data_IF_323250418755
#
_entry.id   IF_323250418755
#
_cell.length_a   1.000
_cell.length_b   1.000
_cell.length_c   1.000
_cell.angle_alpha   90.00
_cell.angle_beta   90.00
_cell.angle_gamma   90.00
#
_symmetry.space_group_name_H-M   'P 1'
#
loop_
_entity.id
_entity.type
_entity.pdbx_description
1 polymer ?
#
# COMPACT_ATOMS: atom_id res chain seq x y z
N UNK A 1 -4.16 -4.88 -31.36
CA UNK A 1 -4.02 -5.15 -30.07
C UNK A 1 -4.63 -4.19 -29.39
N UNK A 2 -5.12 -4.34 -27.98
CA UNK A 2 -5.85 -3.85 -26.86
C UNK A 2 -5.24 -3.23 -26.26
N UNK A 3 -5.49 -1.64 -26.18
CA UNK A 3 -5.07 -0.50 -25.30
C UNK A 3 -4.82 -0.93 -23.62
N UNK A 4 -5.56 -1.65 -22.74
CA UNK A 4 -5.76 -2.17 -22.30
C UNK A 4 -4.18 -3.17 -21.68
N UNK A 5 -4.27 -3.98 -23.30
CA UNK A 5 -2.99 -4.31 -22.15
C UNK A 5 -1.12 -4.01 -22.15
N UNK A 6 -1.61 -2.87 -22.76
CA UNK A 6 -0.09 -1.79 -22.90
C UNK A 6 0.25 -1.59 -21.59
N UNK A 7 -0.76 -1.64 -20.44
CA UNK A 7 -0.55 -1.24 -19.08
C UNK A 7 -0.27 -2.17 -17.94
N UNK A 8 -0.44 -3.53 -18.98
CA UNK A 8 -0.36 -4.50 -17.41
C UNK A 8 1.52 -4.85 -17.17
N UNK A 9 1.92 -3.88 -15.98
CA UNK A 9 3.11 -4.37 -15.12
C UNK A 9 2.85 -6.14 -15.12
N UNK A 10 3.82 -6.61 -15.52
CA UNK A 10 4.04 -7.92 -15.44
C UNK A 10 4.28 -7.85 -13.50
N UNK A 11 3.95 -9.28 -12.63
CA UNK A 11 4.04 -9.57 -11.70
C UNK A 11 5.63 -9.57 -11.02
N UNK A 12 6.50 -9.07 -12.31
CA UNK A 12 8.16 -9.26 -12.28
C UNK A 12 8.52 -7.92 -11.52
N UNK A 13 8.02 -7.25 -12.57
CA UNK A 13 8.36 -5.89 -12.72
C UNK A 13 7.97 -5.15 -11.35
N UNK A 14 6.55 -5.39 -10.98
CA UNK A 14 5.67 -5.00 -9.46
C UNK A 14 6.89 -5.18 -8.58
N UNK A 15 7.14 -6.55 -8.52
CA UNK A 15 8.13 -7.02 -7.46
C UNK A 15 9.70 -6.24 -7.40
N UNK A 16 10.02 -5.88 -8.49
CA UNK A 16 11.24 -4.89 -8.84
C UNK A 16 11.09 -3.86 -8.27
N UNK A 17 10.10 -3.55 -8.65
CA UNK A 17 9.66 -1.76 -7.97
C UNK A 17 9.46 -1.95 -6.26
N UNK A 18 8.48 -2.78 -5.93
CA UNK A 18 8.69 -3.27 -4.18
C UNK A 18 9.81 -3.29 -3.71
N UNK A 19 11.31 -4.02 -4.21
CA UNK A 19 11.88 -4.07 -4.09
C UNK A 19 12.76 -2.81 -3.78
N UNK A 20 12.66 -1.91 -4.94
CA UNK A 20 13.57 -0.68 -5.14
C UNK A 20 12.80 0.17 -3.91
N UNK A 21 11.70 0.39 -3.89
CA UNK A 21 11.11 1.33 -2.60
C UNK A 21 11.45 1.05 -1.44
N UNK A 22 11.76 -0.99 -1.19
CA UNK A 22 12.25 -0.67 0.21
C UNK A 22 13.91 -0.46 0.15
N UNK A 23 14.22 -0.56 -0.29
CA UNK A 23 15.79 -0.04 -0.69
C UNK A 23 15.88 1.71 -0.22
N UNK A 24 14.92 1.95 -1.00
CA UNK A 24 14.69 3.90 -0.83
C UNK A 24 14.30 4.04 0.19
N UNK A 25 13.66 3.23 0.99
CA UNK A 25 12.48 3.44 2.42
C UNK A 25 13.19 3.11 3.66
N UNK A 26 14.76 2.23 3.52
CA UNK A 26 14.92 1.48 4.93
C UNK A 26 16.28 0.82 4.40
N UNK A 27 16.27 0.70 3.73
CA UNK A 27 17.98 0.29 2.71
C UNK A 27 18.50 -1.28 3.74
N UNK A 28 19.20 -0.86 4.26
CA UNK A 28 20.31 -2.13 5.07
C UNK A 28 19.59 -1.88 6.54
N UNK A 29 18.84 -1.08 6.69
CA UNK A 29 17.53 -1.47 8.07
C UNK A 29 17.14 -2.84 8.78
N UNK A 30 17.23 -2.75 9.88
CA UNK A 30 16.65 -4.04 10.34
C UNK A 30 15.04 -4.07 9.95
N UNK A 31 14.55 -3.00 9.80
CA UNK A 31 13.19 -2.74 9.26
C UNK A 31 12.97 -3.14 7.68
N UNK A 32 14.34 -2.56 7.29
CA UNK A 32 14.60 -3.17 5.56
C UNK A 32 14.57 -4.59 4.86
N UNK A 33 15.21 -5.06 6.20
CA UNK A 33 15.40 -6.26 5.90
C UNK A 33 14.09 -7.26 6.27
N UNK A 34 12.90 -6.55 7.18
CA UNK A 34 11.99 -7.78 6.86
C UNK A 34 10.83 -7.41 6.44
N UNK A 35 10.63 -5.80 5.92
CA UNK A 35 10.34 -5.65 4.94
C UNK A 35 10.32 -6.25 3.04
N UNK A 36 11.33 -6.79 3.10
CA UNK A 36 12.11 -7.24 1.82
C UNK A 36 11.77 -8.83 1.73
N UNK A 37 12.00 -9.52 3.37
CA UNK A 37 11.00 -11.10 3.60
C UNK A 37 9.72 -11.35 3.84
N UNK A 38 9.21 -10.29 4.01
CA UNK A 38 7.47 -9.89 3.59
C UNK A 38 7.11 -9.94 2.03
N UNK A 39 7.97 -8.95 1.58
CA UNK A 39 7.51 -8.91 0.37
C UNK A 39 8.29 -10.66 -0.73
N UNK A 40 9.07 -10.76 -0.19
CA UNK A 40 9.56 -12.20 -0.97
C UNK A 40 8.76 -13.14 -0.35
N UNK A 41 8.12 -13.57 0.93
CA UNK A 41 7.32 -14.56 1.32
C UNK A 41 6.07 -14.66 0.60
N UNK A 42 5.38 -13.02 0.55
CA UNK A 42 3.99 -12.75 -0.27
C UNK A 42 4.22 -13.24 -2.34
N UNK A 43 5.21 -12.74 -2.80
CA UNK A 43 5.09 -12.89 -3.50
C UNK A 43 5.35 -14.76 -4.15
N UNK A 44 6.04 -15.18 -3.32
CA UNK A 44 6.52 -16.44 -3.78
C UNK A 44 5.04 -17.40 -2.82
N UNK A 45 4.41 -17.50 -1.91
CA UNK A 45 3.40 -17.99 -1.65
C UNK A 45 2.11 -17.84 -2.88
N UNK A 46 2.58 -17.14 -3.81
CA UNK A 46 1.31 -16.54 -4.49
C UNK A 46 1.61 -17.28 -6.45
N UNK A 47 3.18 -17.31 -6.19
CA UNK A 47 3.76 -17.57 -7.49
C UNK A 47 3.23 -18.43 -8.51
N UNK A 48 2.47 -19.39 -7.75
CA UNK A 48 1.51 -20.34 -8.57
C UNK A 48 -0.02 -20.28 -8.80
N UNK A 49 -0.08 -19.03 -8.44
CA UNK A 49 -1.49 -18.50 -9.04
C UNK A 49 -2.18 -18.28 -10.49
N UNK A 50 -2.90 -19.15 -10.79
CA UNK A 50 -3.49 -18.82 -12.31
C UNK A 50 -4.27 -18.82 -12.61
N UNK A 51 -5.44 -18.06 -11.30
CA UNK A 51 -6.49 -17.24 -11.72
C UNK A 51 -5.99 -15.78 -11.79
N UNK A 52 -6.83 -15.25 -13.38
CA UNK A 52 -6.10 -13.98 -13.42
C UNK A 52 -6.80 -13.19 -12.71
N UNK A 53 -7.90 -13.14 -11.87
CA UNK A 53 -8.71 -11.93 -11.41
C UNK A 53 -8.02 -12.25 -10.31
N UNK A 54 -7.55 -12.93 -9.25
CA UNK A 54 -6.85 -13.27 -8.15
C UNK A 54 -5.35 -13.19 -8.47
N UNK A 55 -4.91 -12.98 -9.43
CA UNK A 55 -3.20 -12.16 -9.85
C UNK A 55 -3.76 -10.46 -10.26
N UNK A 56 -5.06 -10.24 -10.22
CA UNK A 56 -5.09 -8.75 -10.76
C UNK A 56 -4.93 -7.98 -9.35
N UNK A 57 -6.27 -8.80 -8.24
CA UNK A 57 -6.36 -8.35 -6.85
C UNK A 57 -5.04 -8.20 -6.27
N UNK A 58 -4.09 -9.69 -6.67
CA UNK A 58 -2.92 -9.50 -5.93
C UNK A 58 -2.06 -8.22 -5.76
N UNK A 59 -1.69 -8.12 -7.47
CA UNK A 59 -1.23 -6.59 -7.93
C UNK A 59 -1.66 -5.20 -7.87
N UNK A 60 -3.13 -5.40 -7.23
CA UNK A 60 -4.13 -4.34 -7.20
C UNK A 60 -3.41 -3.81 -5.36
N UNK A 61 -3.26 -4.70 -4.61
CA UNK A 61 -2.59 -5.11 -3.38
C UNK A 61 -1.33 -4.74 -3.06
N UNK A 62 -0.45 -4.88 -3.88
CA UNK A 62 1.14 -4.61 -4.13
C UNK A 62 1.15 -3.06 -4.44
N UNK A 63 0.11 -2.80 -5.59
CA UNK A 63 0.00 -1.31 -5.67
C UNK A 63 -0.50 -0.50 -4.74
N UNK A 64 -1.28 -1.05 -4.54
CA UNK A 64 -1.87 0.32 -2.92
C UNK A 64 -0.70 0.43 -1.94
N UNK A 65 -0.16 -0.72 -1.66
CA UNK A 65 1.03 -0.60 -0.64
C UNK A 65 2.08 0.26 -0.93
N UNK A 66 2.49 0.32 -2.36
CA UNK A 66 3.45 1.38 -2.97
C UNK A 66 3.18 2.50 -3.18
N UNK A 67 1.63 2.80 -3.27
CA UNK A 67 0.66 4.38 -3.31
C UNK A 67 0.80 4.39 -2.20
N UNK A 68 0.62 4.00 -1.18
CA UNK A 68 0.63 4.55 0.40
C UNK A 68 1.79 5.03 1.11
N UNK A 69 2.44 4.53 0.81
CA UNK A 69 3.86 4.83 0.96
C UNK A 69 4.32 5.85 0.38
N UNK A 70 4.42 5.70 -1.09
CA UNK A 70 4.74 7.08 -1.64
C UNK A 70 4.52 8.33 -1.27
N UNK A 71 2.68 8.23 -0.35
CA UNK A 71 2.10 9.50 -0.51
C UNK A 71 2.37 9.56 1.07
N UNK A 72 3.03 8.56 2.07
CA UNK A 72 3.55 8.98 3.05
C UNK A 72 4.67 9.67 3.38
N UNK A 73 5.78 9.41 2.27
CA UNK A 73 7.06 9.86 2.06
C UNK A 73 6.90 11.21 1.71
N UNK A 74 5.80 11.48 0.76
CA UNK A 74 5.44 12.93 0.45
C UNK A 74 4.79 13.74 1.14
N UNK A 75 3.88 13.21 1.86
CA UNK A 75 3.43 14.03 2.96
C UNK A 75 4.44 14.42 4.61
N UNK A 76 5.26 13.28 4.09
CA UNK A 76 6.41 13.47 5.50
C UNK A 76 7.01 14.56 5.42
N UNK A 77 7.47 14.62 3.91
CA UNK A 77 8.07 16.06 3.70
C UNK A 77 7.75 17.00 3.52
N UNK A 78 6.36 17.07 3.21
CA UNK A 78 6.00 18.92 3.00
C UNK A 78 4.87 19.31 4.21
N UNK A 79 5.35 20.37 5.09
CA UNK A 79 5.20 20.73 6.02
C UNK A 79 3.34 21.10 5.85
N UNK A 80 2.90 21.65 4.85
CA UNK A 80 1.73 22.32 4.56
C UNK A 80 0.78 20.40 4.45
N UNK A 81 1.45 19.61 3.43
CA UNK A 81 0.64 18.85 2.92
C UNK A 81 0.44 17.44 4.61
N UNK A 82 1.66 17.56 5.27
CA UNK A 82 1.76 17.25 6.59
C UNK A 82 0.23 17.37 7.68
N UNK A 83 0.35 19.28 8.06
CA UNK A 83 -1.11 19.90 8.53
C UNK A 83 -2.01 19.51 7.89
N UNK A 84 -2.37 19.41 6.42
CA UNK A 84 -3.88 19.12 6.10
C UNK A 84 -4.27 17.31 6.41
N UNK A 85 -2.99 16.68 5.87
CA UNK A 85 -3.41 15.16 6.47
C UNK A 85 -3.76 15.14 7.75
N UNK A 86 -3.05 15.78 9.39
CA UNK A 86 -3.50 15.37 10.10
C UNK A 86 -4.94 16.11 10.58
N UNK A 87 -5.36 17.51 10.00
CA UNK A 87 -6.82 17.58 9.73
C UNK A 87 -7.55 16.76 9.27
N UNK A 88 -7.27 15.91 8.21
CA UNK A 88 -8.50 15.39 7.38
C UNK A 88 -8.36 13.46 8.41
N UNK A 89 -7.79 13.29 8.57
CA UNK A 89 -6.84 12.49 10.41
C UNK A 89 -8.12 12.48 11.59
N UNK A 90 -8.49 13.89 12.12
CA UNK A 90 -8.92 14.14 13.08
C UNK A 90 -10.21 14.24 12.97
N UNK A 91 -10.75 14.72 11.68
CA UNK A 91 -12.22 14.81 10.57
C UNK A 91 -12.93 13.31 11.07
N UNK A 92 -12.12 12.42 10.28
CA UNK A 92 -12.55 10.60 10.20
C UNK A 92 -12.44 10.44 11.04
N UNK A 93 -11.32 10.46 12.65
CA UNK A 93 -11.52 10.03 13.48
C UNK A 93 -12.53 10.72 14.39
N UNK A 94 -12.84 11.31 14.23
CA UNK A 94 -14.21 11.99 15.08
C UNK A 94 -15.75 11.26 14.59
N UNK A 95 -15.95 11.37 13.03
CA UNK A 95 -16.84 10.92 12.33
C UNK A 95 -16.85 9.21 12.92
N UNK A 96 -15.86 8.46 12.93
CA UNK A 96 -16.04 7.41 13.61
C UNK A 96 -16.52 7.28 14.76
N UNK A 97 -15.67 7.83 15.68
CA UNK A 97 -16.29 8.09 17.11
C UNK A 97 -18.17 8.07 17.14
N UNK A 98 -18.29 9.29 16.39
CA UNK A 98 -19.40 9.45 16.38
C UNK A 98 -20.62 8.53 15.95
N UNK A 99 -20.28 7.43 14.99
CA UNK A 99 -20.65 6.52 14.48
C UNK A 99 -20.77 5.32 15.24
N UNK A 100 -19.85 5.46 15.84
CA UNK A 100 -19.68 4.53 17.08
C UNK A 100 -20.70 4.36 18.23
N UNK A 101 -20.65 5.71 19.41
CA UNK A 101 -21.70 6.22 19.83
C UNK A 101 -22.78 6.02 19.62
N UNK A 102 -23.55 6.15 18.48
CA UNK A 102 -24.56 6.03 17.51
C UNK A 102 -25.14 4.31 17.16
N UNK A 103 -24.03 3.49 17.52
CA UNK A 103 -24.05 2.67 17.34
C UNK A 103 -24.34 1.39 18.67
N UNK A 104 -23.70 2.05 19.65
CA UNK A 104 -23.80 1.55 21.43
C UNK A 104 -24.83 2.08 22.06
N UNK A 105 -25.08 3.53 21.92
CA UNK A 105 -26.38 3.87 22.38
C UNK A 105 -27.67 3.78 21.63
N UNK A 106 -27.60 2.79 20.98
CA UNK A 106 -28.98 1.87 20.23
C UNK A 106 -28.64 0.44 20.86
N UNK A 107 -28.35 0.06 21.87
CA UNK A 107 -27.94 -1.50 22.34
C UNK A 107 -28.55 -1.03 23.79
#
# INVERSE_FOLDING_TARGET
MNPAQAMERSSTRLYRDCLRLVDHIASKSPKGQQLRLILRTEFKKNMGETDPVKIEALKGGAIRGLSNYLVHESGSNDPQLKKRMEAVKTHALADLKQRQQERDGKR
#
